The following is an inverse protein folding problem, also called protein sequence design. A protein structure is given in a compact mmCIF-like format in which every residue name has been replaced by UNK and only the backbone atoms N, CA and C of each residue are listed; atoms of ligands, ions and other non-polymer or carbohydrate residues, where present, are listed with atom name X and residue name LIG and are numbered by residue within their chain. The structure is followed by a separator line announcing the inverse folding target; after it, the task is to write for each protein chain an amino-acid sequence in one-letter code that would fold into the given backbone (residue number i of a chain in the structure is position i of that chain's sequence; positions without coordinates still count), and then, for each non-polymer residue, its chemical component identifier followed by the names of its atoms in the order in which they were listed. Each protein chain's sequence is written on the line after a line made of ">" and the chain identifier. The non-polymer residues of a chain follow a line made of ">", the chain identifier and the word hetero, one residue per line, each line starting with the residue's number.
data_IF_118180008203
#
_entry.id   IF_118180008203
#
_cell.length_a   1.000
_cell.length_b   1.000
_cell.length_c   1.000
_cell.angle_alpha   90.00
_cell.angle_beta   90.00
_cell.angle_gamma   90.00
#
_symmetry.space_group_name_H-M   'P 1'
#
loop_
_entity.id
_entity.type
_entity.pdbx_description
1 polymer ?
#
# COMPACT_ATOMS: atom_id res chain seq x y z
N UNK A 1 5.60 36.21 2.59
CA UNK A 1 6.76 36.76 2.49
C UNK A 1 6.74 35.25 0.74
N UNK A 2 6.33 35.79 -0.08
CA UNK A 2 6.82 34.72 -1.36
C UNK A 2 8.67 34.47 -1.60
N UNK A 3 8.64 33.44 -1.32
CA UNK A 3 10.18 33.02 -1.76
C UNK A 3 10.30 33.19 -3.44
N UNK A 4 11.18 34.11 -4.10
CA UNK A 4 11.15 34.11 -5.05
C UNK A 4 12.20 32.87 -5.66
N UNK A 5 12.18 31.68 -6.34
CA UNK A 5 13.45 30.97 -6.75
C UNK A 5 13.17 30.80 -8.58
N UNK A 6 14.37 30.86 -8.99
CA UNK A 6 14.64 31.17 -10.44
C UNK A 6 14.22 29.65 -11.86
N UNK A 7 14.41 29.78 -12.61
CA UNK A 7 14.00 31.53 -14.08
C UNK A 7 14.25 29.91 -15.43
N UNK A 8 13.42 30.69 -16.04
CA UNK A 8 13.44 30.70 -17.30
C UNK A 8 12.19 31.15 -18.28
N UNK A 9 10.92 30.16 -18.45
CA UNK A 9 10.25 30.17 -18.80
C UNK A 9 8.87 30.36 -17.84
N UNK A 10 8.78 30.07 -16.14
CA UNK A 10 8.26 30.39 -15.32
C UNK A 10 8.32 31.89 -14.77
N UNK A 11 8.74 32.60 -15.16
CA UNK A 11 9.28 33.53 -14.94
C UNK A 11 8.28 34.99 -16.44
N UNK A 12 7.92 34.04 -17.22
CA UNK A 12 7.48 35.16 -18.24
C UNK A 12 5.83 35.11 -17.84
N UNK A 13 5.01 33.60 -17.70
CA UNK A 13 4.27 33.69 -17.09
C UNK A 13 3.67 34.10 -15.68
N UNK A 14 4.92 34.20 -14.78
CA UNK A 14 4.39 34.39 -13.64
C UNK A 14 4.24 36.19 -13.10
N UNK A 15 4.46 36.52 -13.87
CA UNK A 15 4.44 38.07 -14.22
C UNK A 15 3.10 38.30 -14.98
N UNK A 16 2.43 37.47 -14.81
CA UNK A 16 0.97 38.10 -15.19
C UNK A 16 -0.42 37.39 -13.70
N UNK A 17 0.48 37.10 -12.91
CA UNK A 17 -0.24 36.65 -11.73
C UNK A 17 -0.58 38.27 -11.02
N UNK A 18 -2.30 37.94 -11.20
CA UNK A 18 -2.94 38.77 -10.26
C UNK A 18 -4.54 38.17 -10.84
N UNK A 19 -4.42 37.79 -11.82
CA UNK A 19 -6.28 37.94 -12.50
C UNK A 19 -6.32 36.58 -13.24
N UNK A 20 -5.26 35.61 -13.03
CA UNK A 20 -5.68 34.30 -14.20
C UNK A 20 -6.67 32.96 -13.37
N UNK A 21 -7.41 33.06 -13.71
CA UNK A 21 -8.05 31.44 -13.24
C UNK A 21 -7.38 30.25 -12.96
N UNK A 22 -7.09 29.24 -12.83
CA UNK A 22 -6.31 27.77 -12.75
C UNK A 22 -6.38 27.29 -14.45
N UNK A 23 -7.52 27.29 -14.92
CA UNK A 23 -7.63 26.89 -16.04
C UNK A 23 -7.04 27.51 -17.08
N UNK A 24 -7.25 29.23 -17.16
CA UNK A 24 -7.11 29.93 -18.24
C UNK A 24 -5.14 29.51 -17.83
N UNK A 25 -4.59 29.48 -16.43
CA UNK A 25 -3.39 29.32 -16.07
C UNK A 25 -2.50 27.92 -17.09
N UNK A 26 -3.22 26.89 -16.83
CA UNK A 26 -3.32 25.56 -17.45
C UNK A 26 -2.80 25.75 -19.24
N UNK A 27 -4.24 26.45 -19.61
CA UNK A 27 -3.96 26.80 -20.78
C UNK A 27 -3.13 27.41 -21.64
N UNK A 28 -2.32 28.32 -20.88
CA UNK A 28 -1.40 29.14 -21.25
C UNK A 28 -0.28 28.61 -21.26
N UNK A 29 -0.01 28.05 -19.99
CA UNK A 29 0.96 26.81 -20.26
C UNK A 29 1.33 25.54 -20.95
N UNK A 30 0.31 24.82 -21.59
CA UNK A 30 0.20 24.41 -22.42
C UNK A 30 0.62 24.84 -23.81
N UNK A 31 0.20 26.26 -23.85
CA UNK A 31 0.44 27.14 -25.25
C UNK A 31 1.85 27.36 -25.49
N UNK A 32 2.52 27.61 -24.31
CA UNK A 32 4.12 28.10 -24.22
C UNK A 32 4.67 26.81 -24.13
N UNK A 33 3.99 25.95 -23.76
CA UNK A 33 5.16 24.38 -23.84
C UNK A 33 4.93 23.49 -25.35
N UNK A 34 3.88 24.05 -25.63
CA UNK A 34 3.84 23.24 -27.21
C UNK A 34 2.80 22.19 -26.94
N UNK A 35 2.11 21.58 -26.24
CA UNK A 35 1.08 20.68 -25.92
C UNK A 35 -0.09 20.92 -25.96
N UNK A 36 -0.87 19.82 -26.35
CA UNK A 36 -2.22 19.45 -26.37
C UNK A 36 -2.75 19.76 -24.75
N UNK A 37 -3.73 20.72 -24.31
CA UNK A 37 -3.78 20.37 -22.91
C UNK A 37 -4.99 19.08 -22.99
N UNK A 38 -5.03 18.46 -21.88
CA UNK A 38 -5.80 17.14 -21.36
C UNK A 38 -7.09 17.79 -20.54
N UNK A 39 -8.35 17.05 -21.88
CA UNK A 39 -9.30 17.62 -21.31
C UNK A 39 -9.64 17.15 -19.93
N UNK A 40 -9.17 15.71 -19.37
CA UNK A 40 -9.68 15.26 -18.41
C UNK A 40 -9.29 16.15 -17.08
N UNK A 41 -7.92 16.76 -16.89
CA UNK A 41 -7.69 17.69 -16.41
C UNK A 41 -7.80 18.86 -16.52
N UNK A 42 -8.88 19.57 -17.14
CA UNK A 42 -9.91 21.21 -17.09
C UNK A 42 -11.15 20.36 -16.35
N UNK A 43 -11.33 19.28 -16.63
CA UNK A 43 -12.82 19.34 -15.88
C UNK A 43 -12.89 18.88 -14.48
N UNK A 44 -11.61 18.54 -14.10
CA UNK A 44 -11.62 18.17 -12.91
C UNK A 44 -10.55 19.30 -11.93
N UNK A 45 -10.49 20.18 -12.81
CA UNK A 45 -9.60 21.74 -11.72
C UNK A 45 -10.50 21.61 -10.60
N UNK A 46 -10.03 21.70 -9.04
CA UNK A 46 -10.82 21.91 -7.98
C UNK A 46 -10.86 20.63 -7.16
N UNK A 47 -10.85 19.27 -7.78
CA UNK A 47 -10.91 18.08 -7.18
C UNK A 47 -9.88 17.67 -6.19
N UNK A 48 -10.23 17.59 -5.24
CA UNK A 48 -8.97 16.67 -3.92
C UNK A 48 -8.18 15.52 -4.79
N UNK A 49 -8.94 15.08 -5.53
CA UNK A 49 -8.23 13.68 -6.37
C UNK A 49 -7.85 14.09 -8.09
N UNK A 50 -7.07 13.75 -8.65
CA UNK A 50 -7.08 14.18 -10.08
C UNK A 50 -6.07 12.89 -10.32
N UNK A 51 -6.58 11.71 -11.04
CA UNK A 51 -5.88 10.83 -11.56
C UNK A 51 -5.72 11.01 -13.49
N UNK A 52 -4.62 11.58 -13.71
CA UNK A 52 -4.20 11.44 -14.88
C UNK A 52 -3.30 10.34 -15.65
N UNK A 53 -3.48 9.22 -15.29
CA UNK A 53 -2.44 7.91 -15.43
C UNK A 53 -3.08 7.44 -17.02
N UNK A 54 -2.17 7.35 -17.86
CA UNK A 54 -1.97 7.10 -19.15
C UNK A 54 -2.63 8.38 -19.89
N UNK A 55 -2.30 8.96 -19.57
CA UNK A 55 -3.11 10.46 -20.35
C UNK A 55 -1.70 10.53 -21.21
N UNK A 56 -0.50 10.09 -21.55
CA UNK A 56 0.58 10.15 -22.55
C UNK A 56 1.64 11.45 -22.31
N UNK A 57 1.40 12.32 -21.60
CA UNK A 57 1.97 13.31 -21.18
C UNK A 57 2.85 13.90 -21.32
N UNK A 58 4.08 13.25 -21.57
CA UNK A 58 5.88 13.51 -21.55
C UNK A 58 6.29 14.46 -20.92
N UNK A 59 7.26 14.98 -20.88
CA UNK A 59 8.26 15.85 -19.60
C UNK A 59 7.59 17.31 -20.10
N UNK A 60 6.84 17.60 -21.19
CA UNK A 60 6.21 19.08 -21.74
C UNK A 60 5.16 19.09 -20.85
N UNK A 61 4.20 18.31 -20.79
CA UNK A 61 2.71 17.65 -20.41
C UNK A 61 2.80 17.97 -19.24
N UNK A 62 3.68 17.42 -18.07
CA UNK A 62 4.40 17.60 -16.70
C UNK A 62 4.86 18.77 -16.86
N UNK A 63 5.56 19.42 -17.79
CA UNK A 63 5.93 20.97 -17.06
C UNK A 63 5.05 21.80 -17.35
N UNK A 64 3.61 21.62 -18.44
CA UNK A 64 2.38 22.72 -18.20
C UNK A 64 1.49 22.33 -16.78
N UNK A 65 1.64 21.40 -16.56
CA UNK A 65 0.98 20.99 -14.94
C UNK A 65 1.85 21.42 -13.93
N UNK A 66 3.56 21.50 -13.91
CA UNK A 66 3.87 21.77 -12.73
C UNK A 66 3.75 23.40 -12.81
N UNK A 67 3.57 24.20 -13.89
CA UNK A 67 3.28 25.65 -14.12
C UNK A 67 2.18 26.11 -13.27
N UNK A 68 0.75 25.26 -13.37
CA UNK A 68 -0.20 25.21 -12.69
C UNK A 68 -0.18 25.38 -11.20
N UNK A 69 -1.15 26.29 -10.78
CA UNK A 69 -1.26 25.66 -9.23
C UNK A 69 -1.92 25.21 -8.51
N UNK A 70 -1.96 23.98 -8.48
CA UNK A 70 -3.04 22.92 -8.09
C UNK A 70 -3.03 22.60 -6.66
N UNK A 71 -4.59 23.05 -6.61
CA UNK A 71 -5.09 22.71 -5.04
C UNK A 71 -5.27 21.01 -4.41
N UNK A 72 -4.67 20.29 -5.25
CA UNK A 72 -5.40 19.14 -5.34
C UNK A 72 -4.47 18.30 -4.34
N UNK A 73 -5.24 17.31 -3.54
CA UNK A 73 -4.45 16.35 -2.33
C UNK A 73 -4.00 14.65 -2.87
N UNK A 74 -4.37 14.42 -3.82
CA UNK A 74 -4.09 13.35 -4.44
C UNK A 74 -3.16 13.78 -5.88
N UNK A 75 -2.67 13.24 -6.48
CA UNK A 75 -2.31 13.26 -8.22
C UNK A 75 -1.36 12.17 -8.59
N UNK A 76 -2.43 11.50 -9.33
CA UNK A 76 -1.75 10.25 -10.04
C UNK A 76 -1.37 10.33 -11.43
N UNK A 77 -0.14 10.40 -11.81
CA UNK A 77 0.12 10.76 -12.93
C UNK A 77 1.49 8.93 -13.48
N UNK A 78 0.90 8.16 -12.91
CA UNK A 78 1.43 6.69 -13.88
C UNK A 78 1.54 6.65 -15.01
N UNK A 79 2.56 5.71 -15.28
CA UNK A 79 2.39 5.49 -16.57
C UNK A 79 2.05 6.63 -18.21
N UNK A 80 2.79 7.52 -18.03
CA UNK A 80 2.74 9.33 -18.48
C UNK A 80 4.18 9.30 -19.32
N UNK A 81 5.11 8.38 -19.18
CA UNK A 81 6.32 8.89 -19.85
C UNK A 81 6.81 10.23 -19.50
N UNK A 82 6.85 10.36 -18.38
CA UNK A 82 7.38 11.75 -17.61
C UNK A 82 8.62 11.95 -18.21
N UNK A 83 9.72 10.68 -18.17
CA UNK A 83 11.14 10.67 -17.53
C UNK A 83 11.61 11.80 -16.82
N UNK A 84 12.70 11.61 -16.42
CA UNK A 84 13.77 12.34 -15.96
C UNK A 84 13.48 13.84 -16.09
N UNK A 85 13.12 14.68 -17.09
CA UNK A 85 12.87 15.83 -17.50
C UNK A 85 11.69 15.97 -16.67
N UNK A 86 10.49 15.50 -17.00
CA UNK A 86 9.05 15.89 -16.73
C UNK A 86 8.86 15.46 -14.81
N UNK A 87 9.76 14.61 -14.54
CA UNK A 87 9.68 14.39 -13.09
C UNK A 87 11.14 15.90 -12.61
N UNK A 88 11.86 16.02 -12.99
CA UNK A 88 12.05 17.27 -12.30
C UNK A 88 11.27 18.58 -12.47
N UNK A 89 10.74 18.76 -13.51
CA UNK A 89 9.67 20.01 -13.33
C UNK A 89 8.66 19.81 -12.03
N UNK A 90 8.08 18.36 -11.86
CA UNK A 90 7.04 17.98 -11.29
C UNK A 90 7.57 18.39 -9.64
N UNK A 91 8.74 17.91 -9.36
CA UNK A 91 9.50 18.15 -8.21
C UNK A 91 10.10 19.67 -7.49
N UNK A 92 10.14 20.50 -8.75
CA UNK A 92 10.59 21.88 -8.74
C UNK A 92 9.12 22.61 -7.82
N UNK A 93 8.32 21.78 -8.69
CA UNK A 93 6.42 22.35 -8.10
C UNK A 93 6.28 21.91 -6.63
N UNK A 94 6.60 20.97 -6.47
CA UNK A 94 6.37 19.83 -5.04
C UNK A 94 6.95 20.72 -3.65
N UNK A 95 8.22 21.44 -4.08
CA UNK A 95 9.04 21.78 -3.48
C UNK A 95 8.16 22.95 -2.46
N UNK A 96 7.97 23.84 -3.55
CA UNK A 96 6.78 24.71 -2.81
C UNK A 96 5.09 24.64 -2.74
N UNK A 97 4.63 23.54 -2.86
CA UNK A 97 2.91 22.62 -3.10
C UNK A 97 3.37 22.11 -1.29
N UNK A 98 2.22 22.51 -0.66
CA UNK A 98 1.97 22.20 0.43
C UNK A 98 0.35 21.10 0.25
N UNK A 99 -0.23 21.06 -0.81
CA UNK A 99 -1.69 20.41 -0.37
C UNK A 99 -1.75 18.95 -1.14
N UNK A 100 -0.43 18.79 -2.06
CA UNK A 100 -0.35 17.47 -2.77
C UNK A 100 0.63 16.31 -1.24
N UNK A 101 -0.82 14.93 -0.93
CA UNK A 101 0.26 14.36 0.45
C UNK A 101 0.13 13.04 -0.29
N UNK A 102 -0.67 12.67 -1.79
CA UNK A 102 -0.34 11.42 -2.37
C UNK A 102 0.33 11.94 -4.15
N UNK A 103 1.09 11.05 -4.28
CA UNK A 103 1.39 11.33 -5.27
C UNK A 103 2.23 9.90 -6.17
N UNK A 104 1.62 9.60 -7.31
CA UNK A 104 1.95 8.38 -7.90
C UNK A 104 2.93 9.14 -8.96
N UNK A 105 3.97 8.43 -9.24
CA UNK A 105 5.00 8.84 -10.20
C UNK A 105 5.28 7.46 -10.67
N UNK A 106 4.60 6.37 -10.77
CA UNK A 106 5.25 4.96 -11.23
C UNK A 106 5.00 4.21 -12.96
N UNK A 107 5.93 4.05 -13.24
CA UNK A 107 6.12 3.51 -14.65
C UNK A 107 6.29 4.73 -15.68
N UNK A 108 6.67 5.63 -15.28
CA UNK A 108 7.28 7.19 -16.03
C UNK A 108 8.47 7.10 -16.80
N UNK A 109 9.26 5.67 -17.00
CA UNK A 109 10.73 5.32 -16.81
C UNK A 109 11.67 7.17 -16.38
N UNK A 110 11.44 6.81 -14.98
CA UNK A 110 12.51 8.31 -14.80
C UNK A 110 13.89 7.86 -14.78
N UNK A 111 14.40 6.64 -14.55
CA UNK A 111 15.81 6.26 -14.65
C UNK A 111 16.43 6.69 -13.32
N UNK A 112 17.78 6.55 -12.89
CA UNK A 112 18.25 7.20 -11.95
C UNK A 112 18.12 8.60 -11.67
N UNK A 113 18.33 9.47 -12.56
CA UNK A 113 18.11 10.47 -12.44
C UNK A 113 17.46 11.96 -11.93
N UNK A 114 15.46 10.69 -12.53
CA UNK A 114 14.18 11.17 -12.16
C UNK A 114 14.32 11.05 -10.53
N UNK A 115 14.85 9.84 -9.81
CA UNK A 115 14.51 9.36 -8.58
C UNK A 115 15.26 9.92 -7.79
N UNK A 116 16.68 10.77 -8.30
CA UNK A 116 17.34 11.55 -7.47
C UNK A 116 16.55 12.58 -7.06
N UNK A 117 16.00 13.35 -8.30
CA UNK A 117 15.42 14.36 -8.15
C UNK A 117 13.85 14.43 -7.28
N UNK A 118 13.34 13.50 -7.27
CA UNK A 118 12.38 13.13 -6.08
C UNK A 118 12.87 13.24 -4.69
N UNK A 119 14.41 11.83 -4.58
CA UNK A 119 14.95 11.94 -3.27
C UNK A 119 15.36 12.86 -2.62
N UNK A 120 15.91 13.88 -3.43
CA UNK A 120 16.37 15.52 -3.03
C UNK A 120 14.82 16.41 -2.89
N UNK A 121 13.75 15.83 -3.45
CA UNK A 121 12.63 16.77 -3.44
C UNK A 121 12.26 16.37 -2.08
N UNK A 122 12.11 15.19 -1.39
CA UNK A 122 11.85 14.78 0.19
C UNK A 122 12.78 15.11 1.06
N UNK A 123 13.37 15.37 0.88
CA UNK A 123 14.59 16.75 1.87
C UNK A 123 13.87 17.66 2.19
N UNK A 124 12.84 18.41 1.28
CA UNK A 124 12.52 19.48 1.48
C UNK A 124 11.12 19.89 1.19
N UNK A 125 10.55 18.97 0.96
CA UNK A 125 8.71 18.85 1.19
C UNK A 125 8.42 18.55 2.59
N UNK A 126 7.32 19.02 2.50
CA UNK A 126 6.88 18.86 3.99
C UNK A 126 5.56 18.22 4.11
N UNK A 127 4.79 18.26 2.89
CA UNK A 127 3.49 17.69 2.23
C UNK A 127 3.28 16.23 2.36
N UNK A 128 3.79 15.75 1.59
CA UNK A 128 3.80 14.04 0.69
C UNK A 128 3.81 13.33 2.28
N UNK A 129 2.62 12.40 2.15
CA UNK A 129 2.55 10.83 3.23
C UNK A 129 3.08 9.79 2.48
N UNK A 130 2.06 9.53 1.04
CA UNK A 130 2.14 9.07 -0.09
C UNK A 130 2.70 8.78 -0.96
N UNK A 131 4.16 7.90 -1.86
CA UNK A 131 4.19 8.11 -2.78
C UNK A 131 5.01 7.07 -3.32
N UNK A 132 4.10 6.55 -4.58
CA UNK A 132 4.64 5.35 -5.45
C UNK A 132 5.61 5.58 -6.20
N UNK A 133 6.52 4.81 -6.26
CA UNK A 133 7.78 4.80 -7.61
C UNK A 133 8.15 3.95 -8.22
N UNK A 134 6.66 2.97 -8.50
CA UNK A 134 7.36 1.61 -9.18
C UNK A 134 7.25 1.67 -10.58
N UNK A 135 8.22 0.75 -10.98
CA UNK A 135 8.69 0.55 -12.29
C UNK A 135 10.27 1.69 -12.68
N UNK A 136 10.67 2.19 -11.84
CA UNK A 136 12.28 2.86 -12.06
C UNK A 136 12.96 1.97 -11.97
N UNK A 137 13.77 1.65 -13.44
CA UNK A 137 14.79 0.97 -13.03
C UNK A 137 15.87 2.20 -12.39
N UNK A 138 16.29 1.76 -11.63
CA UNK A 138 17.37 2.07 -10.10
C UNK A 138 17.99 1.49 -10.01
N UNK A 139 19.48 1.61 -10.93
CA UNK A 139 20.29 0.34 -10.43
C UNK A 139 21.10 1.03 -9.31
N UNK A 140 21.05 2.67 -9.19
CA UNK A 140 22.39 3.03 -8.25
C UNK A 140 21.43 4.25 -8.10
N UNK A 141 21.01 4.48 -6.70
CA UNK A 141 20.93 5.48 -6.21
C UNK A 141 22.07 4.75 -4.73
N UNK A 142 22.80 5.52 -5.06
CA UNK A 142 23.46 5.52 -3.36
C UNK A 142 22.35 6.38 -2.65
N UNK A 143 21.86 5.23 -1.23
CA UNK A 143 21.30 5.96 -0.51
C UNK A 143 21.19 6.74 0.88
N UNK A 144 22.27 7.95 0.25
CA UNK A 144 22.74 8.68 0.78
C UNK A 144 21.61 9.99 0.70
N UNK A 145 20.66 10.04 0.28
CA UNK A 145 19.45 10.98 0.08
C UNK A 145 18.26 11.03 0.45
N UNK A 146 17.81 9.09 1.04
CA UNK A 146 16.95 9.08 1.71
C UNK A 146 17.01 8.89 3.51
N UNK A 147 18.45 8.79 3.41
CA UNK A 147 18.74 9.12 5.36
C UNK A 147 18.94 10.40 5.77
N UNK A 148 18.78 11.40 5.02
CA UNK A 148 18.27 12.75 6.38
C UNK A 148 16.83 13.05 6.00
N UNK A 149 16.32 12.94 7.28
CA UNK A 149 15.74 13.64 7.54
C UNK A 149 13.68 13.83 7.18
N UNK A 150 13.12 12.81 5.93
CA UNK A 150 12.03 13.04 6.11
C UNK A 150 10.99 11.93 6.68
N UNK A 151 10.90 12.80 8.44
CA UNK A 151 10.02 11.95 8.82
C UNK A 151 8.70 12.09 8.87
N UNK A 152 8.27 11.81 7.74
CA UNK A 152 6.51 12.59 6.96
C UNK A 152 6.16 11.17 5.98
N UNK A 153 6.78 10.73 4.91
CA UNK A 153 6.14 10.01 4.24
C UNK A 153 5.89 8.41 5.10
N UNK A 154 4.92 8.28 5.29
CA UNK A 154 4.07 6.73 6.00
C UNK A 154 3.82 5.83 4.86
N UNK A 155 3.26 5.95 3.83
CA UNK A 155 3.69 4.65 2.77
C UNK A 155 4.02 5.43 1.47
N UNK A 156 5.21 3.80 1.23
CA UNK A 156 6.00 4.20 -0.03
C UNK A 156 6.05 2.95 -0.68
N UNK A 157 6.08 2.92 -2.02
CA UNK A 157 5.76 1.81 -2.83
C UNK A 157 6.93 2.35 -3.76
N UNK A 158 7.62 1.02 -4.04
CA UNK A 158 9.16 0.78 -4.38
C UNK A 158 8.81 -0.35 -5.19
N UNK A 159 7.50 -0.78 -5.64
CA UNK A 159 7.95 -2.39 -6.38
C UNK A 159 8.07 -2.36 -7.64
N UNK A 160 8.72 -3.79 -8.58
CA UNK A 160 9.23 -3.40 -9.51
C UNK A 160 10.18 -2.40 -10.19
N UNK A 161 11.39 -2.13 -9.23
CA UNK A 161 12.16 -1.46 -8.96
C UNK A 161 13.71 -2.15 -9.34
N UNK A 162 13.58 -3.51 -9.98
CA UNK A 162 14.86 -4.61 -10.26
C UNK A 162 15.79 -4.60 -9.55
N UNK A 163 15.87 -3.92 -7.90
CA UNK A 163 16.89 -3.63 -6.85
C UNK A 163 17.84 -4.63 -6.93
N UNK A 164 17.42 -5.47 -6.94
CA UNK A 164 18.61 -7.32 -6.91
C UNK A 164 19.00 -7.39 -5.49
N UNK A 165 19.81 -8.38 -5.32
CA UNK A 165 20.60 -8.44 -4.21
C UNK A 165 20.77 -7.40 -2.91
N UNK A 166 21.48 -6.38 -3.97
CA UNK A 166 23.00 -5.33 -3.63
C UNK A 166 22.18 -4.14 -3.22
N UNK A 167 20.86 -4.40 -3.58
CA UNK A 167 19.69 -3.24 -3.25
C UNK A 167 18.74 -3.50 -2.19
N UNK A 168 18.75 -4.82 -1.70
CA UNK A 168 18.29 -5.06 -0.32
C UNK A 168 19.27 -4.25 0.62
N UNK A 169 20.76 -4.49 0.55
CA UNK A 169 21.45 -3.60 1.23
C UNK A 169 21.19 -2.16 1.73
N UNK A 170 20.49 -1.13 0.99
CA UNK A 170 20.39 -0.13 0.83
C UNK A 170 19.52 0.45 1.54
N UNK A 171 18.08 -0.42 0.78
CA UNK A 171 16.90 -0.64 1.71
C UNK A 171 16.73 -1.22 3.26
N UNK A 172 17.60 -1.71 3.76
CA UNK A 172 18.32 -1.91 4.90
C UNK A 172 18.51 -0.95 5.85
N UNK A 173 19.74 -0.17 4.82
CA UNK A 173 20.09 1.10 5.63
C UNK A 173 19.06 2.06 5.73
N UNK A 174 18.13 1.86 4.65
CA UNK A 174 16.87 3.02 4.98
C UNK A 174 16.04 2.57 5.93
N UNK A 175 15.56 1.54 6.51
CA UNK A 175 14.36 1.14 7.32
C UNK A 175 15.29 0.91 8.76
N UNK A 176 16.19 0.84 8.69
CA UNK A 176 17.05 0.37 10.09
C UNK A 176 18.61 0.65 10.06
N UNK A 177 18.79 0.14 11.28
CA UNK A 177 20.47 0.02 11.26
C UNK A 177 20.85 -1.29 10.98
N UNK A 178 21.99 -1.16 10.17
CA UNK A 178 22.56 -2.24 9.70
C UNK A 178 24.12 -2.10 9.31
N UNK A 179 24.73 -3.19 10.12
CA UNK A 179 26.08 -3.00 10.20
C UNK A 179 26.67 -4.17 9.54
N UNK A 180 27.12 -3.98 8.01
CA UNK A 180 28.35 -4.47 7.41
C UNK A 180 29.16 -4.79 7.87
N UNK A 181 29.96 -6.28 8.10
CA UNK A 181 31.19 -6.35 8.32
C UNK A 181 32.43 -5.71 7.44
N UNK A 182 31.95 -5.38 6.06
CA UNK A 182 33.08 -5.92 4.82
C UNK A 182 32.99 -3.97 4.76
N UNK A 183 32.04 -2.84 4.85
CA UNK A 183 32.34 -1.73 4.61
C UNK A 183 33.00 -0.94 5.05
N UNK A 184 33.99 -0.22 4.91
CA UNK A 184 34.27 0.98 4.91
C UNK A 184 33.58 2.74 5.30
N UNK A 185 32.47 2.43 4.86
CA UNK A 185 31.33 3.64 4.89
C UNK A 185 30.40 3.07 6.15
N UNK A 186 31.06 2.71 7.11
CA UNK A 186 30.85 2.75 8.59
C UNK A 186 31.14 3.59 9.54
N UNK A 187 30.06 4.55 9.38
CA UNK A 187 29.77 6.11 10.33
C UNK A 187 28.64 6.85 9.94
N UNK A 188 27.61 7.01 8.63
CA UNK A 188 27.53 7.89 8.30
C UNK A 188 25.78 7.61 8.31
N UNK A 189 25.58 6.49 8.53
CA UNK A 189 23.90 6.25 8.12
C UNK A 189 23.79 5.47 9.32
N UNK A 190 23.46 6.30 10.49
CA UNK A 190 22.65 6.17 11.77
C UNK A 190 21.29 6.92 11.93
N UNK A 191 20.83 6.84 11.13
CA UNK A 191 19.07 7.20 11.05
C UNK A 191 18.28 6.41 10.77
N UNK A 192 17.57 5.66 11.81
CA UNK A 192 16.13 5.25 11.37
C UNK A 192 15.02 5.55 10.76
N UNK A 193 14.27 5.32 9.99
CA UNK A 193 13.26 5.81 9.73
C UNK A 193 12.20 5.57 10.66
N UNK A 194 11.32 6.55 11.31
CA UNK A 194 10.81 6.85 12.06
C UNK A 194 9.08 7.11 11.97
N UNK A 195 8.57 7.01 10.74
CA UNK A 195 7.72 7.36 10.43
C UNK A 195 6.67 6.56 9.25
N UNK A 196 7.60 5.52 8.46
CA UNK A 196 7.27 4.54 7.41
C UNK A 196 6.42 3.64 8.41
N UNK A 197 5.27 3.62 7.64
CA UNK A 197 4.38 2.19 7.92
C UNK A 197 3.54 1.32 7.42
N UNK A 198 3.78 1.42 5.78
CA UNK A 198 3.71 0.84 4.63
C UNK A 198 4.94 0.84 4.25
N UNK A 199 5.23 -0.18 3.53
CA UNK A 199 6.68 -0.24 2.45
C UNK A 199 6.23 -1.38 1.09
N UNK A 200 6.02 -1.48 0.42
CA UNK A 200 5.82 -1.92 -0.90
C UNK A 200 7.31 -2.36 -1.21
N UNK A 201 7.81 -3.77 -1.40
CA UNK A 201 8.90 -4.12 -1.93
C UNK A 201 9.28 -4.98 -3.02
N UNK A 202 7.57 -5.67 -3.44
CA UNK A 202 7.58 -6.39 -4.65
C UNK A 202 8.40 -6.51 -5.53
N UNK A 203 8.43 -7.64 -6.62
CA UNK A 203 9.16 -7.60 -7.65
C UNK A 203 10.17 -6.57 -7.72
N UNK A 204 11.61 -6.95 -6.69
CA UNK A 204 12.80 -6.48 -6.67
C UNK A 204 13.75 -7.34 -7.17
N UNK A 205 13.12 -8.68 -6.86
CA UNK A 205 14.46 -9.66 -6.81
C UNK A 205 15.72 -10.13 -6.02
N UNK A 206 15.33 -9.43 -4.79
CA UNK A 206 16.15 -9.19 -3.41
C UNK A 206 16.68 -10.75 -3.20
N UNK A 207 16.37 -11.93 -3.67
CA UNK A 207 16.99 -13.16 -3.00
C UNK A 207 17.48 -13.13 -1.42
N UNK A 208 18.39 -14.22 -1.35
CA UNK A 208 18.42 -14.24 0.13
C UNK A 208 19.82 -13.20 0.43
N UNK A 209 20.46 -12.38 0.27
CA UNK A 209 21.08 -11.47 0.59
C UNK A 209 20.02 -10.22 1.01
N UNK A 210 19.40 -9.81 0.31
CA UNK A 210 18.26 -8.73 0.81
C UNK A 210 17.10 -9.19 1.80
N UNK A 211 17.08 -10.52 1.93
CA UNK A 211 16.24 -11.07 2.84
C UNK A 211 17.18 -10.81 4.20
N UNK A 212 18.65 -10.80 4.37
CA UNK A 212 19.45 -10.85 5.46
C UNK A 212 19.34 -9.31 5.72
N UNK A 213 20.08 -8.59 5.36
CA UNK A 213 19.70 -7.20 5.20
C UNK A 213 18.32 -6.37 6.04
N UNK A 214 17.43 -7.31 5.31
CA UNK A 214 15.85 -6.64 5.60
C UNK A 214 15.62 -6.93 6.86
N UNK A 215 16.14 -8.48 7.29
CA UNK A 215 15.81 -8.89 8.53
C UNK A 215 16.63 -7.84 9.69
N UNK A 216 17.86 -7.73 9.66
CA UNK A 216 18.96 -6.98 10.36
C UNK A 216 18.07 -5.43 10.48
N UNK A 217 17.74 -5.19 9.48
CA UNK A 217 17.31 -3.63 9.53
C UNK A 217 15.71 -3.77 10.65
N UNK A 218 15.04 -4.86 10.54
CA UNK A 218 13.92 -5.09 11.16
C UNK A 218 14.11 -4.93 12.41
N UNK A 219 15.16 -5.43 12.77
CA UNK A 219 15.41 -5.58 14.59
C UNK A 219 15.42 -4.33 15.20
N UNK A 220 15.72 -3.56 14.82
CA UNK A 220 15.73 -1.60 14.95
C UNK A 220 14.82 -0.87 14.75
N UNK A 221 14.04 -1.50 13.92
CA UNK A 221 12.93 -0.65 12.96
C UNK A 221 11.76 -0.91 14.08
N UNK A 222 11.24 0.14 14.67
CA UNK A 222 10.14 -0.08 15.76
C UNK A 222 9.02 1.08 14.42
N UNK A 223 8.48 1.28 13.71
CA UNK A 223 7.45 1.81 13.25
C UNK A 223 6.94 1.23 11.98
N UNK A 224 7.18 0.68 10.77
CA UNK A 224 7.03 -0.48 10.34
C UNK A 224 5.91 -1.33 10.45
N UNK A 225 4.56 -1.35 9.90
CA UNK A 225 3.43 -1.94 9.91
C UNK A 225 3.08 -2.83 9.23
N UNK A 226 3.61 -2.86 7.91
CA UNK A 226 2.78 -3.43 6.51
C UNK A 226 4.16 -3.70 6.20
N UNK A 227 4.86 -4.62 5.43
CA UNK A 227 5.96 -5.22 4.88
C UNK A 227 5.54 -6.29 3.19
N UNK A 228 5.44 -5.59 2.04
CA UNK A 228 5.26 -6.37 1.11
C UNK A 228 6.70 -6.90 0.42
N UNK A 229 6.94 -7.83 -0.09
CA UNK A 229 7.97 -8.55 -0.56
C UNK A 229 8.27 -10.01 -1.58
N UNK A 230 6.61 -9.46 -2.05
CA UNK A 230 5.91 -10.50 -2.94
C UNK A 230 6.85 -10.64 -4.12
N UNK A 231 7.50 -12.24 -5.07
CA UNK A 231 8.26 -11.96 -5.97
C UNK A 231 9.85 -11.41 -5.62
N UNK A 232 9.85 -11.54 -4.96
CA UNK A 232 11.36 -11.54 -4.57
C UNK A 232 12.53 -12.42 -4.47
N UNK A 233 12.35 -13.62 -4.72
CA UNK A 233 13.20 -14.78 -4.90
C UNK A 233 13.72 -15.24 -3.43
N UNK A 234 12.99 -14.77 -2.43
CA UNK A 234 13.69 -15.34 -1.45
C UNK A 234 13.29 -16.64 -1.45
N UNK A 235 14.62 -17.50 -0.33
CA UNK A 235 14.30 -18.83 -0.27
C UNK A 235 13.88 -18.98 0.86
N UNK A 236 13.81 -20.80 1.29
CA UNK A 236 13.82 -21.09 2.80
C UNK A 236 14.63 -20.41 3.80
N UNK A 237 16.02 -20.04 2.95
CA UNK A 237 17.00 -19.66 3.71
C UNK A 237 16.61 -17.95 4.13
N UNK A 238 16.10 -17.43 2.74
CA UNK A 238 16.47 -16.04 2.72
C UNK A 238 15.23 -15.70 4.23
N UNK A 239 14.11 -16.68 4.04
CA UNK A 239 12.72 -16.60 5.54
C UNK A 239 13.53 -16.53 6.49
N UNK A 240 14.24 -17.57 6.66
CA UNK A 240 14.87 -17.71 8.07
C UNK A 240 16.03 -16.35 8.71
N UNK A 241 16.35 -15.84 7.38
CA UNK A 241 17.24 -15.03 7.67
C UNK A 241 16.58 -13.44 8.06
N UNK A 242 15.17 -13.11 7.22
CA UNK A 242 14.18 -12.43 8.04
C UNK A 242 13.47 -12.64 9.17
N UNK A 243 13.39 -13.68 9.23
CA UNK A 243 12.91 -14.45 10.95
C UNK A 243 13.40 -13.99 12.42
N UNK A 244 15.08 -13.96 12.41
CA UNK A 244 16.11 -13.57 13.23
C UNK A 244 16.05 -12.33 13.39
N UNK A 245 15.23 -11.66 12.23
CA UNK A 245 14.65 -9.92 12.58
C UNK A 245 13.28 -9.96 13.59
N UNK A 246 12.35 -10.54 12.69
CA UNK A 246 11.18 -10.69 13.51
C UNK A 246 11.31 -10.97 14.56
N UNK A 247 12.11 -12.02 15.17
CA UNK A 247 12.31 -12.25 16.68
C UNK A 247 12.37 -10.96 17.48
N UNK A 248 13.40 -9.80 16.98
CA UNK A 248 13.41 -8.39 17.79
C UNK A 248 12.06 -7.36 17.36
N UNK A 249 11.35 -7.62 16.28
CA UNK A 249 10.30 -6.37 16.03
C UNK A 249 9.15 -7.12 16.68
N UNK A 250 8.77 -6.20 17.07
CA UNK A 250 7.10 -5.88 18.07
C UNK A 250 6.15 -5.13 17.22
N UNK A 251 6.38 -4.34 15.96
CA UNK A 251 5.20 -3.33 15.52
C UNK A 251 5.22 -3.56 14.01
N UNK A 252 5.74 -4.69 13.19
CA UNK A 252 5.12 -5.42 12.20
C UNK A 252 4.32 -5.91 12.58
N UNK A 253 3.09 -6.08 11.54
CA UNK A 253 1.64 -6.46 11.45
C UNK A 253 1.49 -7.77 10.54
N UNK A 254 1.88 -7.31 9.64
CA UNK A 254 1.69 -7.75 8.38
C UNK A 254 2.75 -7.77 7.28
N UNK A 255 3.12 -9.52 6.79
CA UNK A 255 4.48 -9.43 5.89
C UNK A 255 3.90 -10.42 4.34
N UNK A 256 3.56 -9.68 3.18
CA UNK A 256 3.34 -10.63 2.64
C UNK A 256 4.79 -11.03 1.52
N UNK A 257 5.01 -12.16 1.42
CA UNK A 257 5.85 -13.18 1.62
C UNK A 257 5.77 -14.06 -0.48
N UNK A 258 3.96 -13.75 -0.78
CA UNK A 258 3.64 -14.58 -1.60
C UNK A 258 4.96 -14.61 -3.29
N UNK A 259 4.62 -15.80 -3.88
CA UNK A 259 5.21 -16.09 -5.43
C UNK A 259 6.89 -16.00 -5.02
N UNK A 260 7.54 -15.95 -3.91
CA UNK A 260 8.86 -15.81 -3.38
C UNK A 260 9.31 -17.91 -3.70
N UNK A 261 10.45 -18.13 -3.56
CA UNK A 261 10.74 -19.53 -3.89
C UNK A 261 10.89 -20.30 -2.58
N UNK A 262 9.73 -20.13 -1.68
CA UNK A 262 9.43 -20.79 -0.38
C UNK A 262 8.96 -22.24 -0.40
N UNK A 263 9.45 -22.89 0.33
CA UNK A 263 8.79 -24.46 0.67
C UNK A 263 7.96 -24.52 1.72
N UNK A 264 7.81 -25.64 2.13
CA UNK A 264 6.77 -26.02 3.75
C UNK A 264 8.03 -25.65 4.51
N UNK A 265 9.62 -25.90 4.28
CA UNK A 265 10.32 -25.40 5.60
C UNK A 265 10.46 -24.43 5.94
N UNK A 266 10.40 -23.08 4.48
CA UNK A 266 10.20 -21.59 4.96
C UNK A 266 8.74 -21.14 6.04
N UNK A 267 7.46 -21.87 5.08
CA UNK A 267 6.27 -21.99 5.71
C UNK A 267 6.34 -21.98 7.11
N UNK A 268 6.98 -23.23 7.85
CA UNK A 268 7.16 -23.51 9.38
C UNK A 268 7.96 -22.72 9.77
N UNK A 269 8.69 -22.19 8.99
CA UNK A 269 9.81 -21.25 9.90
C UNK A 269 9.45 -20.09 10.58
N UNK A 270 7.94 -19.30 9.13
CA UNK A 270 7.64 -17.93 9.49
C UNK A 270 6.73 -18.38 10.78
N UNK A 271 6.10 -19.57 10.84
CA UNK A 271 4.81 -19.82 11.80
C UNK A 271 5.43 -19.75 13.36
N UNK A 272 6.58 -20.66 13.06
CA UNK A 272 7.50 -20.65 14.48
C UNK A 272 8.01 -19.39 14.79
N UNK A 273 8.39 -18.62 13.78
CA UNK A 273 8.93 -17.38 14.90
C UNK A 273 7.76 -16.75 15.62
N UNK A 274 6.54 -16.16 14.96
CA UNK A 274 5.35 -16.31 15.98
C UNK A 274 5.24 -16.94 17.09
N UNK A 275 5.37 -18.30 16.82
CA UNK A 275 5.44 -19.09 18.38
C UNK A 275 6.49 -19.10 19.06
N UNK A 276 7.52 -18.75 19.08
CA UNK A 276 8.75 -18.08 19.69
C UNK A 276 8.84 -16.77 20.07
N UNK A 277 7.70 -16.01 19.78
CA UNK A 277 8.30 -14.46 19.88
C UNK A 277 6.91 -13.79 20.40
N UNK A 278 6.54 -14.16 21.86
CA UNK A 278 5.60 -13.62 22.26
C UNK A 278 5.13 -12.03 22.74
N UNK A 279 6.03 -11.42 21.96
CA UNK A 279 6.04 -9.55 21.98
C UNK A 279 6.08 -9.62 20.37
N UNK A 280 5.58 -10.46 18.90
CA UNK A 280 5.89 -10.24 17.74
C UNK A 280 4.01 -9.54 17.50
N UNK A 281 4.08 -8.86 16.82
CA UNK A 281 2.92 -8.00 16.72
C UNK A 281 2.40 -8.68 15.57
N UNK A 282 2.91 -9.60 14.73
CA UNK A 282 2.34 -10.16 13.28
C UNK A 282 0.74 -10.66 13.94
N UNK A 283 -0.06 -10.14 12.65
CA UNK A 283 -1.34 -10.70 12.40
C UNK A 283 -1.66 -11.34 10.85
N UNK A 284 -0.71 -11.09 10.41
CA UNK A 284 -0.87 -11.32 8.80
C UNK A 284 0.62 -12.19 7.72
N UNK A 285 0.61 -13.30 7.95
CA UNK A 285 1.49 -13.70 7.08
C UNK A 285 0.88 -14.11 5.76
N UNK A 286 1.19 -13.70 4.40
CA UNK A 286 0.87 -14.56 3.03
C UNK A 286 1.74 -14.93 2.58
N UNK A 287 1.41 -16.08 2.16
CA UNK A 287 2.67 -17.34 1.55
C UNK A 287 1.62 -18.12 0.62
N UNK A 288 0.11 -17.21 -0.09
CA UNK A 288 -0.48 -18.23 -0.71
C UNK A 288 -0.03 -18.70 -1.91
N UNK A 289 0.96 -18.93 -2.74
CA UNK A 289 1.51 -20.11 -3.81
C UNK A 289 2.26 -20.79 -3.00
N UNK A 290 1.85 -21.21 -1.68
CA UNK A 290 2.68 -22.28 -0.64
C UNK A 290 2.41 -23.38 -0.69
N UNK A 291 2.62 -24.63 -0.94
CA UNK A 291 1.95 -25.86 -0.60
C UNK A 291 2.57 -25.97 0.62
N UNK A 292 1.63 -26.61 1.76
CA UNK A 292 1.64 -26.67 2.99
C UNK A 292 1.92 -28.34 3.70
N UNK A 293 1.76 -28.93 4.13
CA UNK A 293 1.72 -30.49 4.71
C UNK A 293 0.64 -30.19 6.79
N UNK A 294 0.37 -31.34 6.33
CA UNK A 294 -0.75 -31.94 8.06
C UNK A 294 0.14 -30.89 9.24
N UNK A 295 1.15 -31.20 9.27
CA UNK A 295 1.99 -30.94 10.44
C UNK A 295 2.28 -29.10 10.25
N UNK A 296 2.22 -28.12 9.49
CA UNK A 296 1.97 -27.08 9.37
C UNK A 296 0.84 -26.84 9.68
N UNK A 297 -0.60 -27.64 9.10
CA UNK A 297 -1.79 -27.28 9.80
C UNK A 297 -1.69 -27.35 11.12
N UNK A 298 -1.33 -28.20 11.82
CA UNK A 298 -1.78 -28.76 12.89
C UNK A 298 -0.79 -27.83 13.95
N UNK A 299 0.31 -27.05 13.08
CA UNK A 299 1.38 -26.32 14.08
C UNK A 299 0.66 -24.97 14.08
N UNK A 300 0.37 -24.33 12.86
CA UNK A 300 -0.86 -23.30 12.94
C UNK A 300 -1.80 -23.60 13.87
N UNK A 301 -2.50 -24.13 13.81
CA UNK A 301 -3.77 -24.14 14.76
C UNK A 301 -3.24 -24.55 16.12
N UNK A 302 -2.14 -24.89 17.06
CA UNK A 302 -2.33 -24.28 18.00
C UNK A 302 -1.54 -23.11 18.38
N UNK A 303 -1.06 -22.72 17.27
CA UNK A 303 -0.41 -21.22 17.45
C UNK A 303 -1.54 -20.42 17.59
N UNK A 304 -2.77 -20.56 16.30
CA UNK A 304 -3.68 -19.81 16.79
C UNK A 304 -4.50 -20.05 17.85
N UNK A 305 -4.18 -20.63 18.38
CA UNK A 305 -4.85 -20.63 19.78
C UNK A 305 -4.37 -19.76 20.59
N UNK A 306 -2.70 -19.78 21.28
CA UNK A 306 -2.54 -18.73 21.45
C UNK A 306 -2.15 -17.53 20.97
N UNK A 307 -2.41 -17.28 20.00
CA UNK A 307 -2.45 -16.03 18.88
C UNK A 307 -3.72 -15.80 17.94
N UNK A 308 -5.18 -15.59 18.20
CA UNK A 308 -6.21 -16.03 17.34
C UNK A 308 -6.37 -14.85 16.83
N UNK A 309 -5.47 -13.72 16.21
CA UNK A 309 -5.50 -12.70 15.22
C UNK A 309 -4.74 -12.93 14.23
N UNK A 310 -3.89 -14.19 14.27
CA UNK A 310 -3.24 -14.88 13.18
C UNK A 310 -3.97 -15.30 12.35
N UNK A 311 -3.47 -14.60 10.96
CA UNK A 311 -4.36 -14.96 9.57
C UNK A 311 -2.85 -15.10 8.77
N UNK A 312 -2.90 -16.40 8.43
CA UNK A 312 -1.97 -17.61 7.39
C UNK A 312 -2.32 -17.65 6.26
N UNK A 313 -1.80 -16.88 5.02
CA UNK A 313 -2.67 -17.55 3.30
C UNK A 313 -1.89 -18.42 3.34
N UNK A 314 -1.82 -19.19 2.48
CA UNK A 314 -1.05 -20.48 2.25
C UNK A 314 -2.12 -21.05 0.72
N UNK A 315 -1.50 -21.66 -0.14
CA UNK A 315 -1.77 -22.03 -1.27
C UNK A 315 -2.55 -23.75 -1.44
N UNK A 316 -2.53 -24.56 -0.33
CA UNK A 316 -3.14 -25.38 0.09
C UNK A 316 -2.43 -26.63 0.70
N UNK A 317 -3.03 -27.91 1.03
CA UNK A 317 -2.16 -28.76 1.78
C UNK A 317 -1.69 -30.00 1.05
N UNK A 318 -0.46 -30.40 0.80
CA UNK A 318 -0.51 -31.53 -0.32
C UNK A 318 0.13 -32.68 0.39
N UNK A 319 -0.59 -33.72 -0.51
CA UNK A 319 -0.63 -35.34 -0.14
C UNK A 319 -2.01 -35.79 -0.08
N UNK A 320 -3.55 -35.20 -0.17
CA UNK A 320 -4.68 -35.26 -0.07
C UNK A 320 -5.28 -34.45 -0.99
N UNK A 321 -6.24 -34.68 -1.63
CA UNK A 321 -7.34 -33.80 -2.56
C UNK A 321 -7.40 -33.17 -1.70
N UNK A 322 -7.31 -31.76 -1.67
CA UNK A 322 -7.10 -30.53 -0.84
C UNK A 322 -8.91 -30.57 0.01
N UNK A 323 -8.97 -30.88 0.91
CA UNK A 323 -9.88 -30.42 1.98
C UNK A 323 -9.68 -29.07 1.63
N UNK A 324 -10.92 -28.80 0.92
CA UNK A 324 -11.15 -27.15 0.64
C UNK A 324 -11.24 -26.61 1.69
N UNK A 325 -10.04 -25.15 1.45
CA UNK A 325 -9.47 -23.93 2.55
C UNK A 325 -10.85 -24.19 3.29
N UNK A 326 -11.07 -24.16 4.74
CA UNK A 326 -12.37 -23.44 5.67
C UNK A 326 -12.87 -22.37 4.73
N UNK A 327 -14.30 -22.81 4.56
CA UNK A 327 -15.14 -22.06 3.21
C UNK A 327 -14.71 -20.84 3.93
N UNK A 328 -13.91 -20.13 3.59
CA UNK A 328 -14.16 -18.13 4.11
C UNK A 328 -15.70 -17.93 4.07
N UNK A 329 -16.27 -18.20 5.07
CA UNK A 329 -17.85 -17.90 5.34
C UNK A 329 -17.96 -16.29 5.37
N UNK A 330 -18.61 -15.76 4.47
CA UNK A 330 -19.13 -14.62 4.08
C UNK A 330 -19.40 -13.85 5.36
N UNK A 331 -18.93 -12.71 5.55
CA UNK A 331 -20.01 -12.30 7.03
C UNK A 331 -21.29 -11.84 6.49
N UNK A 332 -21.44 -11.79 5.42
CA UNK A 332 -22.90 -11.47 4.85
C UNK A 332 -24.01 -12.85 5.52
N UNK A 333 -23.52 -13.71 5.05
CA UNK A 333 -24.06 -15.38 4.77
C UNK A 333 -24.17 -15.93 6.66
N UNK A 334 -23.27 -15.31 7.39
CA UNK A 334 -23.22 -15.33 8.86
C UNK A 334 -24.51 -14.59 9.09
N UNK A 335 -24.37 -13.46 9.24
CA UNK A 335 -25.86 -12.25 9.12
C UNK A 335 -26.83 -13.22 8.86
N UNK A 336 -26.84 -13.65 7.57
CA UNK A 336 -28.44 -14.04 6.91
C UNK A 336 -28.74 -15.16 7.46
N UNK A 337 -27.69 -16.01 8.03
CA UNK A 337 -27.89 -17.41 8.45
C UNK A 337 -29.06 -16.71 10.01
N UNK A 338 -27.96 -16.91 10.45
CA UNK A 338 -28.38 -16.06 12.04
C UNK A 338 -29.88 -15.37 11.87
N UNK A 339 -30.52 -14.36 11.14
CA UNK A 339 -31.32 -13.45 11.09
C UNK A 339 -32.54 -15.11 10.99
N UNK A 340 -32.28 -16.07 9.38
CA UNK A 340 -33.22 -16.71 9.30
C UNK A 340 -33.39 -17.36 10.22
N UNK A 341 -32.80 -17.99 10.79
CA UNK A 341 -32.93 -19.14 12.31
C UNK A 341 -33.56 -18.12 12.95
N UNK A 342 -33.61 -17.26 13.68
CA UNK A 342 -34.41 -16.69 14.36
C UNK A 342 -35.84 -15.37 13.46
N UNK A 343 -36.04 -15.79 12.60
CA UNK A 343 -37.32 -15.26 11.22
C UNK A 343 -37.09 -13.98 11.90
N UNK A 344 -35.54 -13.13 11.83
CA UNK A 344 -36.01 -11.52 11.77
C UNK A 344 -35.41 -11.05 10.50
N UNK A 345 -35.93 -9.98 9.92
CA UNK A 345 -35.60 -9.47 8.88
C UNK A 345 -34.25 -8.52 9.17
N UNK A 346 -33.41 -7.93 8.46
CA UNK A 346 -31.97 -7.22 8.12
C UNK A 346 -32.61 -5.96 8.51
N UNK A 347 -34.15 -5.28 8.32
CA UNK A 347 -34.84 -4.04 9.07
C UNK A 347 -34.34 -4.03 10.45
N UNK A 348 -35.06 -5.30 11.30
CA UNK A 348 -35.07 -5.52 12.63
C UNK A 348 -34.15 -5.11 13.02
N UNK A 349 -32.71 -5.63 12.48
CA UNK A 349 -31.61 -5.54 13.43
C UNK A 349 -30.94 -3.93 12.73
N UNK A 350 -31.34 -3.73 12.21
CA UNK A 350 -30.88 -1.96 11.79
C UNK A 350 -31.56 -1.03 12.43
N UNK A 351 -32.76 -1.59 12.69
CA UNK A 351 -33.61 -0.22 13.49
C UNK A 351 -33.68 0.37 14.62
N UNK A 352 -32.24 0.44 15.43
CA UNK A 352 -32.41 0.55 16.37
C UNK A 352 -31.10 1.77 16.63
N UNK A 353 -30.24 1.27 15.33
CA UNK A 353 -29.25 2.30 15.01
C UNK A 353 -29.36 3.30 13.92
N UNK A 354 -30.33 2.79 12.84
CA UNK A 354 -30.58 3.91 11.89
C UNK A 354 -32.39 4.10 11.87
N UNK A 355 -32.49 5.00 12.93
CA UNK A 355 -33.53 5.77 13.25
C UNK A 355 -34.31 6.25 12.18
N UNK A 356 -33.79 7.25 11.75
CA UNK A 356 -34.07 8.08 10.11
C UNK A 356 -34.61 7.19 9.18
N UNK A 357 -34.20 5.99 9.06
CA UNK A 357 -34.74 4.57 7.77
C UNK A 357 -33.75 4.94 6.59
N UNK A 358 -32.81 5.74 6.95
CA UNK A 358 -32.04 6.39 5.40
C UNK A 358 -30.88 4.94 4.76
N UNK A 359 -30.80 3.94 5.76
CA UNK A 359 -30.69 2.82 5.09
C UNK A 359 -28.42 3.02 5.13
N UNK A 360 -28.23 3.80 5.88
CA UNK A 360 -27.16 4.66 6.10
C UNK A 360 -26.67 5.33 7.58
N UNK A 361 -25.58 4.54 8.08
CA UNK A 361 -25.54 4.68 9.31
C UNK A 361 -23.76 4.98 9.67
N UNK A 362 -22.89 5.73 10.27
CA UNK A 362 -21.18 5.63 10.67
C UNK A 362 -21.08 4.03 10.87
N UNK A 363 -19.92 4.69 10.59
CA UNK A 363 -18.68 3.18 10.73
C UNK A 363 -19.09 2.73 12.52
N UNK A 364 -19.08 3.53 13.07
CA UNK A 364 -18.50 3.62 14.62
C UNK A 364 -19.77 2.99 15.42
N UNK A 365 -20.60 3.73 14.88
CA UNK A 365 -21.98 3.06 15.22
C UNK A 365 -22.75 1.44 14.69
N UNK A 366 -22.53 1.27 13.78
CA UNK A 366 -23.02 0.00 13.04
C UNK A 366 -22.05 -1.04 13.65
N UNK A 367 -20.40 -0.68 13.69
CA UNK A 367 -19.08 -1.42 14.66
C UNK A 367 -19.74 -1.88 16.21
N UNK A 368 -20.37 -0.81 16.94
CA UNK A 368 -20.90 -0.92 18.34
C UNK A 368 -22.20 -1.38 18.47
N UNK A 369 -22.85 -1.72 17.68
CA UNK A 369 -24.27 -2.42 17.27
C UNK A 369 -23.71 -4.04 16.87
N UNK A 370 -22.92 -4.07 15.98
CA UNK A 370 -23.02 -5.72 15.69
C UNK A 370 -21.85 -6.17 16.43
N UNK A 371 -21.32 -5.59 17.37
CA UNK A 371 -20.37 -6.11 18.43
C UNK A 371 -21.20 -6.47 19.36
N UNK A 372 -22.61 -5.47 19.91
CA UNK A 372 -23.20 -6.13 20.91
C UNK A 372 -24.39 -6.65 20.70
N UNK A 373 -24.54 -7.20 19.53
CA UNK A 373 -25.26 -8.35 18.82
C UNK A 373 -25.32 -9.43 19.07
N UNK A 374 -26.26 -10.69 19.67
CA UNK A 374 -26.05 -12.13 19.44
C UNK A 374 -25.44 -12.88 18.05
N UNK A 375 -25.10 -11.99 17.09
CA UNK A 375 -24.53 -12.41 16.02
C UNK A 375 -22.98 -12.96 15.76
N UNK A 376 -22.82 -14.01 15.84
CA UNK A 376 -21.28 -14.90 15.47
C UNK A 376 -20.56 -14.54 14.83
N UNK A 377 -19.88 -13.00 14.51
CA UNK A 377 -19.56 -12.96 13.72
C UNK A 377 -17.78 -12.01 14.53
N UNK A 378 -16.81 -12.91 13.81
CA UNK A 378 -15.47 -12.24 14.94
C UNK A 378 -14.95 -10.91 14.17
N UNK A 379 -14.34 -10.59 15.01
CA UNK A 379 -13.81 -9.02 14.88
C UNK A 379 -13.06 -8.45 13.74
N UNK A 380 -12.71 -9.47 12.78
CA UNK A 380 -12.12 -9.52 11.29
C UNK A 380 -13.05 -9.58 10.68
N UNK A 381 -14.00 -10.41 10.39
CA UNK A 381 -15.15 -10.24 10.04
C UNK A 381 -16.12 -9.10 9.45
N UNK A 382 -16.16 -8.21 10.97
CA UNK A 382 -16.94 -6.85 11.22
C UNK A 382 -15.74 -6.18 10.51
N UNK A 383 -14.29 -6.28 10.61
CA UNK A 383 -13.86 -5.03 9.50
C UNK A 383 -13.92 -5.29 8.33
N UNK A 384 -13.94 -6.57 7.73
CA UNK A 384 -14.23 -7.23 6.02
C UNK A 384 -15.47 -6.48 5.58
N UNK A 385 -16.87 -6.48 7.12
CA UNK A 385 -18.15 -5.94 6.24
C UNK A 385 -17.88 -4.97 6.54
N UNK A 386 -17.45 -4.17 7.38
CA UNK A 386 -17.30 -2.56 7.19
C UNK A 386 -16.41 -1.98 5.80
N UNK A 387 -15.28 -2.52 5.95
CA UNK A 387 -14.63 -2.30 4.27
C UNK A 387 -15.75 -2.77 2.79
N UNK A 388 -16.39 -3.68 3.38
CA UNK A 388 -17.49 -3.76 1.69
C UNK A 388 -18.05 -2.98 1.79
N UNK A 389 -19.30 -2.65 3.04
CA UNK A 389 -20.16 -1.50 2.83
C UNK A 389 -19.65 -0.22 3.14
N UNK A 390 -18.51 0.15 3.43
CA UNK A 390 -18.08 1.75 3.10
C UNK A 390 -16.68 1.90 2.13
N UNK A 391 -16.60 1.05 0.58
CA UNK A 391 -15.91 0.47 0.13
C UNK A 391 -14.72 1.69 -0.37
N UNK A 392 -15.79 3.06 -0.14
CA UNK A 392 -14.48 4.12 -0.55
C UNK A 392 -14.39 5.23 0.56
N UNK A 393 -14.15 4.50 1.46
CA UNK A 393 -14.05 4.89 2.82
C UNK A 393 -14.88 6.32 3.55
N UNK A 394 -15.88 6.65 3.11
CA UNK A 394 -16.49 7.93 3.92
C UNK A 394 -17.01 7.88 5.23
N UNK A 395 -16.51 6.90 5.88
CA UNK A 395 -17.20 6.89 7.29
C UNK A 395 -18.47 6.56 7.30
N UNK A 396 -19.10 5.73 6.75
CA UNK A 396 -20.59 5.31 6.36
C UNK A 396 -20.71 4.04 5.98
N UNK A 397 -21.41 3.20 6.46
CA UNK A 397 -22.19 2.02 6.17
C UNK A 397 -22.99 2.14 5.34
N UNK A 398 -23.03 2.02 4.10
CA UNK A 398 -24.28 2.20 3.37
C UNK A 398 -24.79 0.41 3.04
N UNK A 399 -25.84 0.50 3.52
CA UNK A 399 -26.40 -0.99 3.10
C UNK A 399 -27.39 -1.28 2.17
N UNK A 400 -28.15 -0.40 1.64
CA UNK A 400 -28.75 0.05 0.54
C UNK A 400 -28.80 -1.75 -0.42
N UNK A 401 -27.38 -1.81 -0.73
CA UNK A 401 -27.03 -2.66 -1.83
C UNK A 401 -27.36 -4.28 -0.94
N UNK A 402 -27.07 -4.34 0.37
CA UNK A 402 -27.77 -5.71 0.94
C UNK A 402 -28.68 -6.31 1.20
N UNK A 403 -29.62 -5.43 0.70
CA UNK A 403 -31.37 -5.74 0.40
C UNK A 403 -31.46 -6.06 -0.73
N UNK A 404 -30.50 -6.25 -1.52
CA UNK A 404 -30.93 -6.92 -2.97
C UNK A 404 -29.68 -8.37 -2.95
N UNK A 405 -29.07 -8.45 -2.06
CA UNK A 405 -27.98 -9.44 -2.08
C UNK A 405 -28.98 -11.01 -2.05
N UNK A 406 -30.59 -10.81 -1.71
CA UNK A 406 -31.22 -12.12 -1.89
C UNK A 406 -31.46 -12.84 -3.50
N UNK A 407 -31.18 -11.57 -4.17
CA UNK A 407 -31.54 -11.96 -5.54
C UNK A 407 -29.95 -12.19 -6.26
N UNK A 408 -29.15 -11.73 -5.92
CA UNK A 408 -27.76 -11.49 -6.43
C UNK A 408 -27.17 -13.01 -6.04
N UNK A 409 -27.35 -13.93 -4.85
CA UNK A 409 -26.64 -14.34 -4.35
C UNK A 409 -27.41 -16.01 -5.06
N UNK A 410 -28.40 -16.12 -5.16
CA UNK A 410 -29.12 -17.14 -5.82
C UNK A 410 -28.71 -17.43 -7.59
N UNK A 411 -28.62 -16.10 -7.97
CA UNK A 411 -27.86 -15.92 -9.37
C UNK A 411 -26.30 -16.17 -9.51
N UNK A 412 -25.93 -16.02 -8.18
CA UNK A 412 -24.43 -16.48 -8.40
C UNK A 412 -24.17 -18.35 -8.04
N UNK A 413 -24.96 -19.14 -6.84
CA UNK A 413 -24.81 -19.91 -6.93
C UNK A 413 -25.06 -21.05 -7.86
N UNK A 414 -26.20 -20.66 -8.63
CA UNK A 414 -26.56 -20.91 -9.81
C UNK A 414 -25.66 -21.11 -10.69
N UNK A 415 -24.78 -19.94 -11.36
CA UNK A 415 -23.42 -19.72 -12.47
C UNK A 415 -22.49 -21.04 -12.12
N UNK A 416 -22.52 -21.05 -10.42
CA UNK A 416 -21.38 -21.76 -9.91
C UNK A 416 -21.80 -23.42 -9.86
N UNK A 417 -23.17 -23.87 -10.33
CA UNK A 417 -23.55 -25.11 -10.15
C UNK A 417 -23.82 -25.46 -11.91
N UNK A 418 -23.75 -24.49 -12.80
CA UNK A 418 -23.95 -24.74 -14.12
C UNK A 418 -22.35 -24.72 -14.48
N UNK A 419 -21.58 -24.23 -14.24
CA UNK A 419 -20.38 -24.38 -14.80
C UNK A 419 -19.18 -25.71 -14.19
N UNK A 420 -19.93 -26.50 -13.54
CA UNK A 420 -19.32 -27.70 -12.84
C UNK A 420 -20.07 -29.09 -13.22
N UNK A 421 -20.78 -28.85 -14.02
CA UNK A 421 -21.98 -30.13 -14.69
C UNK A 421 -21.53 -30.40 -16.44
#
# INVERSE_FOLDING_TARGET
>A
MLRLWCFSAVSELKLIREDLSTEELYLQACKLVGVVPVRYFLRNLGSAAINLNHHGLGPLGAKALAITDMHTTTLELADNFLLAEGARHLMEMLRANFTIHNLDLSDNHLQSAGAECVAKMLLENISIKSLKLSGISCILIETSVCSQSNYRVKELDLSHNQFCGRGGEHLGQMIGEYDTPDSHAVFLCRQVNTTLKHLDLSFNGFGNEGALALGEALKFNNTLVHLDLNNNRISDEGASLLCKGLEANDTLRVLQLAYNSLTVEGALTLINVVKNTPKTAIEEINICNVLVNENFVQLLELICQEHPSLEVQYGGVGGFIAKKPRKRIDPMKVIQDYLDQRKLRLWDFFRNIDKDGTMRVPVVDFRKAVQQSSIPLEKFQIEELIQRLDRDRTGIVDYRSARSYRSTLNTELRRHSLSNA
#
